data_IF_653196352469
#
_entry.id   IF_653196352469
#
_cell.length_a   1.000
_cell.length_b   1.000
_cell.length_c   1.000
_cell.angle_alpha   90.00
_cell.angle_beta   90.00
_cell.angle_gamma   90.00
#
_symmetry.space_group_name_H-M   'P 1'
#
loop_
_entity.id
_entity.type
_entity.pdbx_description
1 polymer ?
#
# COMPACT_ATOMS: atom_id res chain seq x y z
N UNK A 1 -15.26 38.92 31.56
CA UNK A 1 -15.09 39.31 29.96
C UNK A 1 -13.76 38.73 29.35
N UNK A 2 -12.80 39.00 30.09
CA UNK A 2 -11.44 38.65 29.59
C UNK A 2 -10.93 37.36 29.48
N UNK A 3 -11.25 36.12 30.59
CA UNK A 3 -10.96 34.88 30.67
C UNK A 3 -12.14 34.16 29.70
N UNK A 4 -13.32 34.72 29.29
CA UNK A 4 -14.36 34.35 28.67
C UNK A 4 -13.43 34.79 26.96
N UNK A 5 -13.30 35.80 26.88
CA UNK A 5 -12.83 35.47 25.78
C UNK A 5 -11.29 34.97 25.08
N UNK A 6 -10.81 34.27 26.14
CA UNK A 6 -9.26 34.31 26.29
C UNK A 6 -9.39 32.58 26.04
N UNK A 7 -10.92 31.80 26.70
CA UNK A 7 -11.28 30.66 26.33
C UNK A 7 -11.85 30.36 25.63
N UNK A 8 -12.34 31.36 24.54
CA UNK A 8 -13.08 31.19 23.38
C UNK A 8 -11.79 30.87 22.41
N UNK A 9 -10.96 32.31 22.48
CA UNK A 9 -9.62 32.04 21.41
C UNK A 9 -9.32 30.49 21.54
N UNK A 10 -8.79 30.36 23.09
CA UNK A 10 -8.02 28.89 22.84
C UNK A 10 -8.54 27.86 22.46
N UNK A 11 -10.08 27.76 22.63
CA UNK A 11 -10.59 26.87 21.94
C UNK A 11 -10.91 26.70 19.90
N UNK A 12 -11.07 28.30 20.09
CA UNK A 12 -10.94 28.60 18.30
C UNK A 12 -9.26 28.06 17.93
N UNK A 13 -8.11 27.99 18.80
CA UNK A 13 -6.95 27.96 18.17
C UNK A 13 -6.87 26.27 17.72
N UNK A 14 -7.53 25.88 18.61
CA UNK A 14 -7.06 24.09 18.83
C UNK A 14 -7.95 23.17 17.75
N UNK A 15 -9.84 24.14 17.72
CA UNK A 15 -10.22 23.68 16.98
C UNK A 15 -9.10 23.68 15.01
N UNK A 16 -8.52 24.54 15.10
CA UNK A 16 -7.58 25.10 13.96
C UNK A 16 -6.97 24.04 13.48
N UNK A 17 -6.46 23.57 14.86
CA UNK A 17 -4.87 22.82 14.66
C UNK A 17 -4.97 21.70 14.04
N UNK A 18 -6.31 20.89 14.01
CA UNK A 18 -6.22 19.10 12.78
C UNK A 18 -5.84 19.90 11.44
N UNK A 19 -4.33 18.40 11.30
CA UNK A 19 -3.90 18.50 9.95
C UNK A 19 -4.42 17.22 9.70
N UNK A 20 -4.61 17.19 8.31
CA UNK A 20 -5.43 15.64 7.71
C UNK A 20 -4.27 15.18 7.13
N UNK A 21 -4.02 13.76 7.95
CA UNK A 21 -2.87 13.27 7.66
C UNK A 21 -3.89 12.19 6.12
N UNK A 22 -3.46 12.15 4.67
CA UNK A 22 -3.86 11.49 3.37
C UNK A 22 -3.13 10.14 4.11
N UNK A 23 -3.65 8.91 3.88
CA UNK A 23 -2.83 7.70 3.45
C UNK A 23 -2.15 8.11 1.82
N UNK A 24 -0.87 7.85 1.95
CA UNK A 24 -0.35 7.69 0.79
C UNK A 24 -0.47 6.10 0.30
N UNK A 25 -0.26 6.30 -1.35
CA UNK A 25 -0.67 4.88 -1.49
C UNK A 25 0.96 4.07 -1.46
N UNK A 26 0.58 2.68 -1.48
CA UNK A 26 1.25 2.11 -1.10
C UNK A 26 2.61 1.43 -2.24
N UNK A 27 3.80 1.58 -1.57
CA UNK A 27 4.72 2.26 -2.20
C UNK A 27 5.50 0.50 -2.04
N UNK A 28 5.95 -0.71 -3.28
CA UNK A 28 6.93 -2.01 -2.98
C UNK A 28 7.78 -1.99 -3.39
N UNK A 29 9.10 -1.84 -2.80
CA UNK A 29 10.53 -1.97 -3.25
C UNK A 29 11.47 -3.33 -2.96
N UNK A 30 11.93 -3.74 -3.94
CA UNK A 30 12.54 -5.01 -4.07
C UNK A 30 14.35 -4.72 -4.39
N UNK A 31 15.10 -5.16 -3.62
CA UNK A 31 16.69 -4.37 -4.07
C UNK A 31 16.78 -3.41 -4.50
N UNK A 32 16.64 -1.91 -3.54
CA UNK A 32 15.99 -0.74 -3.41
C UNK A 32 15.61 -0.03 -4.82
N UNK A 33 14.88 -1.16 -5.70
CA UNK A 33 13.93 -0.60 -6.88
C UNK A 33 12.58 -0.55 -6.73
N UNK A 34 11.93 -0.05 -7.02
CA UNK A 34 10.55 0.14 -6.81
C UNK A 34 9.82 -0.44 -8.36
N UNK A 35 8.58 -1.32 -7.93
CA UNK A 35 7.98 -2.07 -8.18
C UNK A 35 6.55 -1.35 -9.30
N UNK A 36 6.38 -1.41 -10.20
CA UNK A 36 5.98 -0.57 -11.13
C UNK A 36 4.36 -1.51 -11.01
N UNK A 37 3.34 -0.92 -10.67
CA UNK A 37 2.00 -1.31 -10.63
C UNK A 37 1.07 -0.68 -11.82
N UNK A 38 0.35 -1.30 -12.24
CA UNK A 38 -0.68 -0.84 -13.09
C UNK A 38 -2.56 -1.41 -13.12
N UNK A 39 -3.07 -0.98 -13.96
CA UNK A 39 -4.39 -1.26 -14.11
C UNK A 39 -4.91 -2.94 -14.54
N UNK A 40 -4.14 -3.56 -15.28
CA UNK A 40 -4.23 -5.02 -15.79
C UNK A 40 -3.42 -5.79 -14.67
N UNK A 41 -2.24 -5.37 -13.86
CA UNK A 41 -1.44 -6.27 -12.72
C UNK A 41 -2.15 -5.72 -11.29
N UNK A 42 -2.99 -4.49 -11.37
CA UNK A 42 -3.58 -4.60 -10.00
C UNK A 42 -2.65 -3.29 -9.13
N UNK A 43 -3.20 -2.97 -8.40
CA UNK A 43 -2.58 -2.31 -7.04
C UNK A 43 -2.58 -2.83 -5.93
N UNK A 44 -1.38 -2.43 -5.45
CA UNK A 44 -1.34 -2.95 -3.79
C UNK A 44 -2.26 -2.01 -2.98
N UNK A 45 -3.17 -2.92 -1.82
CA UNK A 45 -3.79 -2.13 -1.10
C UNK A 45 -3.76 -2.53 0.57
N UNK A 46 -4.89 -2.35 1.26
CA UNK A 46 -4.56 -3.21 3.19
C UNK A 46 -5.83 -3.62 2.65
N UNK A 47 -6.17 -4.99 2.50
CA UNK A 47 -7.30 -5.71 3.32
C UNK A 47 -7.96 -5.18 5.07
N UNK A 48 -9.14 -5.90 4.78
CA UNK A 48 -9.87 -5.63 6.03
C UNK A 48 -9.11 -6.21 7.46
N UNK A 49 -8.36 -6.92 6.79
CA UNK A 49 -7.72 -8.09 7.83
C UNK A 49 -6.27 -6.75 8.40
N UNK A 50 -6.40 -5.74 7.62
CA UNK A 50 -4.66 -5.45 7.82
C UNK A 50 -3.43 -5.91 7.24
N UNK A 51 -4.04 -6.18 6.37
CA UNK A 51 -2.27 -6.81 5.46
C UNK A 51 -2.14 -5.70 4.12
N UNK A 52 -1.37 -6.08 3.45
CA UNK A 52 -0.76 -5.61 2.96
C UNK A 52 -0.93 -6.91 1.27
N UNK A 53 -2.26 -6.27 0.69
CA UNK A 53 -2.43 -7.43 -0.75
C UNK A 53 -1.32 -6.72 -1.17
N UNK A 54 -0.82 -7.47 -2.21
CA UNK A 54 0.24 -6.90 -3.45
C UNK A 54 -0.17 -7.71 -4.30
N UNK A 55 0.05 -7.78 -5.84
CA UNK A 55 -0.22 -8.06 -7.15
C UNK A 55 1.02 -9.07 -7.39
N UNK A 56 0.97 -10.55 -6.93
CA UNK A 56 1.80 -11.49 -7.27
C UNK A 56 2.77 -11.41 -8.07
N UNK A 57 2.04 -11.30 -9.74
CA UNK A 57 2.82 -11.72 -10.49
C UNK A 57 3.76 -10.34 -10.57
N UNK A 58 3.44 -9.32 -10.56
CA UNK A 58 4.53 -8.33 -10.89
C UNK A 58 5.74 -8.06 -9.92
N UNK A 59 5.00 -8.74 -8.50
CA UNK A 59 6.13 -8.65 -7.69
C UNK A 59 7.29 -9.47 -7.72
N UNK A 60 6.31 -10.75 -8.16
CA UNK A 60 7.87 -12.06 -8.50
C UNK A 60 8.65 -11.69 -9.47
N UNK A 61 7.75 -11.47 -10.49
CA UNK A 61 8.61 -10.99 -11.64
C UNK A 61 9.84 -10.11 -11.62
N UNK A 62 9.50 -8.77 -10.74
CA UNK A 62 10.53 -8.07 -9.96
C UNK A 62 11.40 -8.57 -9.69
N UNK A 63 11.01 -9.79 -8.89
CA UNK A 63 12.05 -10.47 -7.78
C UNK A 63 13.17 -11.40 -8.78
N UNK A 64 12.91 -11.48 -9.93
CA UNK A 64 13.54 -12.06 -11.07
C UNK A 64 12.93 -13.97 -11.06
N UNK A 65 11.66 -13.89 -10.65
CA UNK A 65 10.89 -15.17 -10.73
C UNK A 65 10.06 -15.32 -12.30
N UNK A 66 10.23 -16.49 -12.88
CA UNK A 66 9.22 -16.38 -13.70
C UNK A 66 7.79 -16.99 -13.21
N UNK A 67 6.84 -16.32 -13.36
CA UNK A 67 5.53 -16.35 -13.19
C UNK A 67 4.84 -17.29 -14.41
N UNK A 68 4.17 -18.29 -14.14
CA UNK A 68 3.09 -18.78 -14.94
C UNK A 68 1.41 -19.40 -14.16
N UNK A 69 1.20 -19.54 -15.13
CA UNK A 69 -1.00 -19.42 -14.99
C UNK A 69 -0.48 -21.37 -15.46
N UNK A 70 -1.06 -22.16 -14.60
CA UNK A 70 -1.81 -23.64 -14.74
C UNK A 70 -3.17 -23.37 -14.48
N UNK A 71 -3.83 -23.50 -16.11
CA UNK A 71 -5.07 -23.12 -16.49
C UNK A 71 -5.87 -24.63 -15.88
N UNK A 72 -5.18 -25.73 -16.06
CA UNK A 72 -6.28 -26.99 -15.22
C UNK A 72 -6.40 -26.65 -13.43
N UNK A 73 -5.07 -26.65 -12.59
CA UNK A 73 -5.46 -26.45 -11.15
C UNK A 73 -5.77 -25.19 -11.14
N UNK A 74 -6.02 -24.27 -12.00
CA UNK A 74 -6.36 -22.86 -11.49
C UNK A 74 -5.10 -21.87 -10.63
N UNK A 75 -3.77 -22.42 -10.66
CA UNK A 75 -2.32 -22.44 -9.85
C UNK A 75 -1.74 -21.40 -10.94
N UNK A 76 -1.55 -20.20 -9.88
CA UNK A 76 -0.19 -19.30 -10.28
C UNK A 76 0.76 -20.24 -9.66
N UNK A 77 2.11 -20.32 -10.31
CA UNK A 77 2.94 -20.79 -9.89
C UNK A 77 4.28 -19.70 -10.42
N UNK A 78 5.34 -19.48 -9.62
CA UNK A 78 6.13 -18.72 -9.37
C UNK A 78 7.52 -19.76 -9.46
N UNK A 79 8.45 -19.52 -10.13
CA UNK A 79 9.78 -20.25 -10.29
C UNK A 79 11.17 -19.37 -10.15
N UNK A 80 12.62 -19.48 -9.41
CA UNK A 80 13.50 -18.44 -9.22
C UNK A 80 14.50 -19.97 -8.73
N UNK A 81 15.55 -19.91 -9.82
CA UNK A 81 16.60 -20.87 -9.42
C UNK A 81 16.47 -22.77 -8.98
N UNK A 82 16.16 -22.72 -10.24
CA UNK A 82 14.87 -24.02 -9.57
C UNK A 82 14.26 -24.13 -8.36
N UNK A 83 13.40 -23.44 -7.55
CA UNK A 83 12.80 -23.14 -6.77
C UNK A 83 11.30 -22.48 -7.17
N UNK A 84 10.42 -23.60 -6.91
CA UNK A 84 9.25 -23.37 -7.03
C UNK A 84 8.20 -22.74 -5.92
#
# INVERSE_FOLDING_TARGET
MKKIVFILSLVLLLALSSVNAFADDVIINIDSTKVEFNEDLGFPFVDENNRTQVPFRATLEKYGAVVEWDQETSTAIATKDEIV
#
